data_IF_908842342611
#
_entry.id   IF_908842342611
#
_cell.length_a   1.000
_cell.length_b   1.000
_cell.length_c   1.000
_cell.angle_alpha   90.00
_cell.angle_beta   90.00
_cell.angle_gamma   90.00
#
_symmetry.space_group_name_H-M   'P 1'
#
loop_
_entity.id
_entity.type
_entity.pdbx_description
1 polymer ?
#
# COMPACT_ATOMS: atom_id res chain seq x y z
N UNK A 1 -18.78 -4.79 -8.89
CA UNK A 1 -18.26 -5.76 -8.44
C UNK A 1 -16.88 -6.41 -9.96
N UNK A 2 -15.77 -6.46 -9.63
CA UNK A 2 -14.92 -6.49 -10.93
C UNK A 2 -14.86 -7.90 -11.21
N UNK A 3 -14.29 -8.12 -12.45
CA UNK A 3 -14.57 -9.77 -12.92
C UNK A 3 -12.63 -10.05 -13.14
N UNK A 4 -12.13 -11.06 -12.60
CA UNK A 4 -11.10 -12.12 -13.03
C UNK A 4 -11.28 -12.26 -14.08
N UNK A 5 -10.75 -12.73 -15.09
CA UNK A 5 -10.94 -13.52 -16.59
C UNK A 5 -9.85 -13.87 -16.64
N UNK A 6 -9.55 -14.91 -16.67
CA UNK A 6 -8.25 -16.14 -16.85
C UNK A 6 -8.76 -17.79 -17.38
N UNK A 7 -8.07 -18.66 -18.48
CA UNK A 7 -8.37 -19.75 -18.80
C UNK A 7 -9.64 -20.05 -19.30
N UNK A 8 -10.32 -19.10 -19.84
CA UNK A 8 -11.19 -19.24 -20.84
C UNK A 8 -12.81 -19.05 -19.78
N UNK A 9 -12.84 -18.46 -18.56
CA UNK A 9 -13.54 -18.28 -17.85
C UNK A 9 -13.59 -16.90 -17.09
N UNK A 10 -14.87 -16.51 -16.42
CA UNK A 10 -14.42 -14.86 -15.48
C UNK A 10 -15.46 -15.63 -13.70
N UNK A 11 -14.89 -15.22 -12.94
CA UNK A 11 -15.18 -15.27 -11.74
C UNK A 11 -15.08 -13.89 -11.03
N UNK A 12 -15.77 -14.08 -9.57
CA UNK A 12 -15.68 -12.82 -8.69
C UNK A 12 -14.29 -12.57 -8.36
N UNK A 13 -13.55 -11.27 -8.23
CA UNK A 13 -12.49 -10.75 -7.87
C UNK A 13 -12.69 -9.39 -7.56
N UNK A 14 -11.90 -8.43 -6.81
CA UNK A 14 -10.69 -9.36 -5.83
C UNK A 14 -11.42 -10.04 -4.70
N UNK A 15 -11.02 -11.04 -4.14
CA UNK A 15 -11.57 -11.18 -2.54
C UNK A 15 -10.36 -10.38 -1.95
N UNK A 16 -10.85 -9.28 -1.41
CA UNK A 16 -10.24 -8.06 -0.12
C UNK A 16 -10.45 -8.51 0.99
N UNK A 17 -9.20 -8.23 2.20
CA UNK A 17 -8.75 -8.35 3.43
C UNK A 17 -7.72 -7.04 3.62
N UNK A 18 -7.81 -7.20 5.03
CA UNK A 18 -7.21 -5.78 5.15
C UNK A 18 -5.79 -5.38 5.48
N UNK A 19 -5.04 -6.38 4.21
CA UNK A 19 -3.57 -6.40 3.93
C UNK A 19 -3.37 -6.38 2.11
N UNK A 20 -4.24 -7.24 1.38
CA UNK A 20 -4.38 -7.72 0.38
C UNK A 20 -5.86 -8.02 -0.12
N UNK A 21 -5.50 -7.94 -1.72
CA UNK A 21 -6.73 -8.39 -2.47
C UNK A 21 -6.02 -9.27 -3.41
N UNK A 22 -6.33 -10.83 -3.38
CA UNK A 22 -6.23 -12.36 -3.80
C UNK A 22 -7.51 -12.82 -5.01
N UNK A 23 -6.99 -13.24 -5.88
CA UNK A 23 -7.13 -14.31 -6.63
C UNK A 23 -6.99 -15.64 -6.22
N UNK A 24 -8.43 -16.34 -5.71
CA UNK A 24 -7.88 -18.40 -5.25
C UNK A 24 -8.04 -18.61 -6.74
N UNK A 25 -8.31 -18.78 -7.85
CA UNK A 25 -7.79 -19.30 -8.90
C UNK A 25 -6.84 -19.42 -9.60
N UNK A 26 -6.14 -18.54 -10.23
CA UNK A 26 -5.34 -18.43 -10.53
C UNK A 26 -4.05 -17.52 -9.59
N UNK A 27 -4.05 -17.38 -8.19
CA UNK A 27 -3.13 -17.37 -7.66
C UNK A 27 -2.53 -15.93 -7.35
N UNK A 28 -3.21 -15.15 -8.07
CA UNK A 28 -2.32 -13.37 -8.13
C UNK A 28 -2.86 -12.97 -6.61
N UNK A 29 -2.07 -11.95 -6.40
CA UNK A 29 -1.95 -11.45 -5.29
C UNK A 29 -1.49 -9.61 -5.32
N UNK A 30 -2.38 -8.71 -4.98
CA UNK A 30 -2.00 -7.63 -4.59
C UNK A 30 -2.09 -6.61 -3.09
N UNK A 31 -1.03 -6.38 -2.58
CA UNK A 31 -0.87 -6.04 -1.14
C UNK A 31 -1.03 -4.73 -1.53
N UNK A 32 -1.50 -3.85 -0.27
CA UNK A 32 -2.15 -2.55 0.21
C UNK A 32 -0.40 -1.68 0.76
N UNK A 33 0.13 -0.88 -0.36
CA UNK A 33 1.10 -0.40 0.82
C UNK A 33 0.98 0.53 1.79
N UNK A 34 0.82 -0.18 2.82
CA UNK A 34 0.88 0.85 4.04
C UNK A 34 1.77 1.89 3.46
N UNK A 35 1.27 2.94 4.22
CA UNK A 35 2.37 4.24 3.90
C UNK A 35 3.23 4.45 5.10
N UNK A 36 4.36 4.54 5.00
CA UNK A 36 5.27 4.33 6.09
C UNK A 36 5.33 5.37 6.75
N UNK A 37 5.50 5.05 8.35
CA UNK A 37 5.47 6.19 9.02
C UNK A 37 6.35 7.44 8.43
N UNK A 38 5.73 8.52 8.34
CA UNK A 38 6.30 9.54 8.01
C UNK A 38 7.01 10.28 9.12
N UNK A 39 8.29 9.62 8.97
CA UNK A 39 9.17 10.53 10.12
C UNK A 39 9.41 11.72 9.99
N UNK A 40 8.39 12.13 11.19
CA UNK A 40 9.11 13.94 11.24
C UNK A 40 9.96 14.93 10.79
N UNK A 41 10.14 15.67 10.51
CA UNK A 41 11.60 16.35 10.15
C UNK A 41 12.42 16.44 11.09
N UNK A 42 13.96 15.96 10.96
CA UNK A 42 14.67 16.68 12.16
C UNK A 42 14.45 17.64 12.76
N UNK A 43 14.87 17.78 13.98
CA UNK A 43 14.30 19.50 14.79
C UNK A 43 15.36 20.45 13.36
N UNK A 44 14.86 21.97 13.15
CA UNK A 44 15.94 22.97 12.95
C UNK A 44 17.15 22.81 13.65
N UNK A 45 18.48 23.50 13.28
CA UNK A 45 19.66 23.30 13.81
C UNK A 45 19.08 24.51 14.68
N UNK A 46 19.80 24.20 15.95
CA UNK A 46 20.02 25.13 17.24
C UNK A 46 20.84 26.59 15.83
N UNK A 47 20.01 27.54 16.06
CA UNK A 47 20.09 28.87 15.95
C UNK A 47 21.36 29.70 16.46
N UNK A 48 22.49 29.14 16.12
CA UNK A 48 23.37 29.98 16.78
C UNK A 48 23.21 32.15 17.04
N UNK A 49 22.34 32.20 17.81
CA UNK A 49 22.58 33.42 17.75
C UNK A 49 23.72 34.48 17.44
N UNK A 50 23.80 35.00 16.64
CA UNK A 50 25.29 35.88 17.07
C UNK A 50 24.88 37.10 18.00
N UNK A 51 25.93 36.06 19.57
CA UNK A 51 26.41 37.01 20.72
C UNK A 51 26.77 38.56 19.98
N UNK A 52 26.04 39.37 19.89
CA UNK A 52 26.70 41.20 19.82
C UNK A 52 26.07 42.10 20.75
#
# INVERSE_FOLDING_TARGET
>A
MTRCVGDGWSHDFPIEDSVQAHCPTHGRRLFWKTEEPVEPPPPPDPVLEPTT
#
